data_IF_794083826618
#
_entry.id   IF_794083826618
#
_cell.length_a   1.000
_cell.length_b   1.000
_cell.length_c   1.000
_cell.angle_alpha   90.00
_cell.angle_beta   90.00
_cell.angle_gamma   90.00
#
_symmetry.space_group_name_H-M   'P 1'
#
loop_
_entity.id
_entity.type
_entity.pdbx_description
1 polymer ?
#
# COMPACT_ATOMS: atom_id res chain seq x y z
N UNK A 1 2.52 1.13 9.79
CA UNK A 1 1.81 2.29 9.47
C UNK A 1 2.40 1.99 7.62
N UNK A 2 1.30 2.57 6.59
CA UNK A 2 1.40 2.03 5.27
C UNK A 2 2.59 1.94 4.51
N UNK A 3 4.06 2.77 4.86
CA UNK A 3 4.93 2.81 4.50
C UNK A 3 5.99 1.36 5.20
N UNK A 4 5.86 0.91 5.88
CA UNK A 4 6.26 -0.12 6.83
C UNK A 4 5.50 -1.25 6.23
N UNK A 5 4.54 -1.05 5.92
CA UNK A 5 3.62 -2.26 5.37
C UNK A 5 4.05 -2.61 4.08
N UNK A 6 4.28 -1.37 3.43
CA UNK A 6 4.20 -1.86 2.21
C UNK A 6 5.84 -2.10 1.83
N UNK A 7 6.64 -1.45 2.85
CA UNK A 7 8.22 -1.96 2.71
C UNK A 7 8.37 -3.48 2.49
N UNK A 8 7.99 -4.26 3.98
CA UNK A 8 7.78 -5.32 4.26
C UNK A 8 6.92 -6.07 2.73
N UNK A 9 6.33 -5.82 2.07
CA UNK A 9 5.62 -6.61 1.47
C UNK A 9 6.82 -6.27 0.10
N UNK A 10 7.32 -5.69 -0.30
CA UNK A 10 7.91 -5.03 -0.96
C UNK A 10 9.50 -6.43 -0.83
N UNK A 11 9.74 -6.72 0.25
CA UNK A 11 10.20 -6.94 0.93
C UNK A 11 10.63 -8.71 0.26
N UNK A 12 8.87 -8.77 0.60
CA UNK A 12 9.11 -10.29 0.47
C UNK A 12 8.70 -11.09 -1.13
N UNK A 13 8.97 -9.86 -1.85
CA UNK A 13 9.17 -10.33 -3.47
C UNK A 13 7.73 -9.97 -4.24
N UNK A 14 7.17 -9.24 -3.60
CA UNK A 14 5.43 -8.82 -4.04
C UNK A 14 5.34 -7.53 -4.73
N UNK A 15 4.43 -7.22 -5.47
CA UNK A 15 4.36 -5.97 -6.29
C UNK A 15 3.65 -4.82 -5.64
N UNK A 16 4.33 -3.78 -5.62
CA UNK A 16 3.47 -2.42 -5.02
C UNK A 16 3.10 -2.14 -6.04
N UNK A 17 1.76 -2.23 -6.40
CA UNK A 17 1.15 -1.43 -7.69
C UNK A 17 0.81 0.01 -8.08
N UNK A 18 0.34 0.66 -6.80
CA UNK A 18 0.31 1.88 -7.00
C UNK A 18 0.86 2.10 -5.22
N UNK A 19 2.22 2.96 -5.55
CA UNK A 19 2.54 3.11 -4.22
C UNK A 19 2.32 4.44 -3.35
N UNK A 20 2.50 4.44 -2.06
CA UNK A 20 1.80 4.99 -0.98
C UNK A 20 2.16 6.19 -0.94
N UNK A 21 2.04 7.08 -2.44
CA UNK A 21 2.57 8.64 -2.71
C UNK A 21 2.48 9.31 -1.93
N UNK A 22 0.71 9.35 -1.30
CA UNK A 22 0.27 10.05 -0.51
C UNK A 22 -0.15 9.69 0.98
N UNK A 23 0.81 9.20 1.90
CA UNK A 23 1.04 8.38 2.64
C UNK A 23 -0.32 8.06 3.17
N UNK A 24 -1.15 7.55 2.12
CA UNK A 24 -2.80 7.69 2.52
C UNK A 24 -3.34 5.74 2.24
N UNK A 25 -3.01 5.88 0.56
CA UNK A 25 -3.39 4.85 0.10
C UNK A 25 -2.30 4.38 -1.04
N UNK A 26 -2.71 2.56 -0.85
CA UNK A 26 -1.53 1.65 -1.97
C UNK A 26 -2.15 1.16 -2.58
N UNK A 27 -2.10 0.06 -3.91
CA UNK A 27 -2.92 -0.39 -4.00
C UNK A 27 -1.12 -1.67 -4.20
N UNK A 28 -1.18 -3.54 -3.72
CA UNK A 28 -0.49 -4.24 -3.79
C UNK A 28 -0.89 -5.02 -4.72
N UNK A 29 -0.56 -6.25 -5.11
CA UNK A 29 -1.05 -7.34 -6.07
C UNK A 29 -0.40 -8.93 -5.43
N UNK A 30 -1.41 -9.77 -4.98
CA UNK A 30 -1.15 -11.11 -4.79
C UNK A 30 -0.69 -11.68 -5.85
N UNK A 31 0.36 -12.76 -5.61
CA UNK A 31 0.86 -13.62 -6.59
C UNK A 31 -0.24 -14.51 -8.04
N UNK A 32 -1.60 -14.53 -6.79
CA UNK A 32 -2.52 -14.67 -8.32
C UNK A 32 -3.34 -13.83 -8.35
N UNK A 33 -2.96 -12.87 -8.08
CA UNK A 33 -3.55 -11.77 -9.39
C UNK A 33 -4.68 -11.11 -8.74
N UNK A 34 -4.94 -10.85 -7.40
CA UNK A 34 -5.84 -9.92 -6.53
C UNK A 34 -5.19 -8.62 -5.95
N UNK A 35 -5.66 -7.56 -6.74
CA UNK A 35 -5.33 -6.16 -5.86
C UNK A 35 -6.09 -6.20 -4.62
N UNK A 36 -4.86 -5.61 -3.42
CA UNK A 36 -5.36 -5.38 -2.53
C UNK A 36 -4.83 -4.01 -2.18
N UNK A 37 -5.79 -3.01 -1.54
CA UNK A 37 -5.97 -1.57 -1.23
C UNK A 37 -5.69 -1.64 -0.12
N UNK A 38 -4.30 -0.87 0.34
CA UNK A 38 -4.45 -0.81 1.70
C UNK A 38 -4.54 0.95 1.86
N UNK A 39 -5.38 1.12 2.86
CA UNK A 39 -5.64 2.08 3.72
C UNK A 39 -5.03 2.98 4.94
N UNK A 40 -4.39 4.06 5.00
CA UNK A 40 -3.49 4.49 5.81
C UNK A 40 -4.91 5.26 6.85
N UNK A 41 -5.11 5.03 8.26
CA UNK A 41 -5.94 5.76 9.05
C UNK A 41 -5.34 7.11 8.93
N UNK A 42 -5.95 8.13 8.69
CA UNK A 42 -4.88 9.59 8.40
C UNK A 42 -4.38 9.48 7.19
N UNK A 43 -3.56 10.61 7.19
CA UNK A 43 -3.06 10.77 6.04
C UNK A 43 -1.34 10.68 7.19
N UNK A 44 -0.25 10.61 5.97
CA UNK A 44 1.27 10.43 6.46
C UNK A 44 2.41 11.57 5.76
N UNK A 45 3.08 12.18 6.09
CA UNK A 45 3.62 12.90 5.25
C UNK A 45 4.07 12.21 4.07
N UNK A 46 4.59 13.16 2.63
CA UNK A 46 4.84 11.96 1.76
C UNK A 46 6.43 11.78 1.77
N UNK A 47 6.29 10.29 1.66
CA UNK A 47 8.21 10.29 1.88
C UNK A 47 8.99 9.91 0.18
N UNK A 48 9.78 9.52 0.11
CA UNK A 48 10.90 8.70 -0.68
C UNK A 48 11.04 7.41 0.04
N UNK A 49 11.35 6.64 -1.01
CA UNK A 49 11.25 6.91 -2.80
C UNK A 49 9.58 7.17 -3.13
N UNK A 50 8.54 6.67 -1.85
CA UNK A 50 7.41 6.35 -2.20
C UNK A 50 7.17 7.74 -3.23
N UNK A 51 6.54 9.21 -2.71
CA UNK A 51 5.93 10.38 -3.27
C UNK A 51 6.38 10.63 -4.69
N UNK A 52 7.96 9.88 -5.54
CA UNK A 52 8.03 9.65 -6.92
C UNK A 52 7.75 8.85 -7.47
N UNK A 53 7.43 7.54 -6.76
CA UNK A 53 7.48 6.19 -7.38
C UNK A 53 6.27 5.96 -8.31
N UNK A 54 6.17 5.61 -9.36
CA UNK A 54 5.26 5.36 -10.23
C UNK A 54 4.46 4.23 -10.03
N UNK A 55 3.33 4.22 -10.90
CA UNK A 55 3.17 3.13 -10.60
C UNK A 55 3.20 1.78 -11.77
N UNK A 56 2.79 0.34 -11.25
CA UNK A 56 3.31 -0.69 -11.52
C UNK A 56 2.36 -1.97 -11.92
N UNK A 57 2.36 -2.21 -13.25
CA UNK A 57 1.73 -3.00 -13.83
C UNK A 57 0.43 -2.52 -13.81
N UNK A 58 -1.02 -3.85 -14.42
CA UNK A 58 -2.52 -2.75 -14.21
C UNK A 58 -3.54 -3.18 -13.16
N UNK A 59 -3.91 -2.22 -12.73
CA UNK A 59 -5.54 -3.12 -11.68
C UNK A 59 -6.17 -3.85 -12.58
N UNK A 60 -6.28 -4.46 -11.18
CA UNK A 60 -7.20 -5.96 -11.61
C UNK A 60 -8.74 -5.63 -11.24
N UNK A 61 -9.53 -6.26 -11.65
CA UNK A 61 -10.68 -6.00 -10.90
C UNK A 61 -10.73 -6.40 -9.85
N UNK A 62 -10.51 -7.53 -9.59
CA UNK A 62 -10.81 -8.00 -7.78
C UNK A 62 -9.87 -7.25 -7.30
N UNK A 63 -10.87 -6.92 -6.02
CA UNK A 63 -9.37 -6.36 -5.22
C UNK A 63 -10.33 -5.74 -3.50
N UNK A 64 -9.54 -6.38 -2.59
CA UNK A 64 -10.02 -6.09 -1.47
C UNK A 64 -9.26 -5.28 -0.11
N UNK A 65 -9.98 -4.79 0.56
CA UNK A 65 -9.34 -3.14 0.99
C UNK A 65 -8.90 -3.42 2.66
N UNK A 66 -7.61 -2.55 2.76
CA UNK A 66 -7.17 -3.03 4.47
C UNK A 66 -6.63 -1.90 4.56
N UNK A 67 -7.06 -1.39 5.86
CA UNK A 67 -7.18 -0.18 6.86
C UNK A 67 -5.63 -0.20 7.66
N UNK A 68 -5.28 0.58 7.47
CA UNK A 68 -3.71 0.83 7.91
C UNK A 68 -4.46 1.83 9.55
N UNK A 69 -4.30 1.21 10.96
CA UNK A 69 -4.60 2.15 11.92
C UNK A 69 -2.96 2.14 12.35
N UNK A 70 -3.32 3.41 13.54
CA UNK A 70 -2.06 3.63 14.20
C UNK A 70 -1.83 2.03 15.91
N UNK A 71 -0.45 2.35 15.79
CA UNK A 71 0.14 1.36 16.77
C UNK A 71 -0.71 2.25 18.07
N UNK A 72 -1.72 0.97 18.88
CA UNK A 72 -2.21 1.62 20.39
C UNK A 72 -3.97 1.82 20.22
N UNK A 73 -4.34 1.88 18.86
CA UNK A 73 -5.60 2.84 18.60
C UNK A 73 -6.49 1.53 18.76
N UNK A 74 -7.71 1.34 19.47
CA UNK A 74 -8.74 0.48 19.55
C UNK A 74 -9.38 0.65 18.61
N UNK A 75 -10.12 -0.40 18.36
CA UNK A 75 -11.40 -0.72 17.45
C UNK A 75 -12.56 -0.14 18.41
#
# INVERSE_FOLDING_TARGET
NIYETCQAIMDAGHIIHRPPRDGHMAFVKTPDGISIELLQDGYLEPQEPWASMENSGELVSSRRAFVMRPRGQSM
#
